data_IF_937381629249
#
_entry.id   IF_937381629249
#
_cell.length_a   1.000
_cell.length_b   1.000
_cell.length_c   1.000
_cell.angle_alpha   90.00
_cell.angle_beta   90.00
_cell.angle_gamma   90.00
#
_symmetry.space_group_name_H-M   'P 1'
#
loop_
_entity.id
_entity.type
_entity.pdbx_description
1 polymer ?
#
# COMPACT_ATOMS: atom_id res chain seq x y z
N UNK A 1 -0.12 17.15 -7.16
CA UNK A 1 -1.35 16.51 -6.24
C UNK A 1 -1.35 14.97 -6.16
N UNK A 2 -1.00 14.61 -7.59
CA UNK A 2 -1.44 12.74 -7.89
C UNK A 2 0.29 12.57 -7.43
N UNK A 3 1.41 13.23 -7.87
CA UNK A 3 2.70 12.85 -7.68
C UNK A 3 3.43 12.05 -6.05
N UNK A 4 2.25 13.00 -5.85
CA UNK A 4 2.82 11.69 -3.82
C UNK A 4 2.37 10.79 -3.74
N UNK A 5 1.14 10.61 -4.31
CA UNK A 5 0.22 9.49 -4.61
C UNK A 5 0.73 8.03 -4.93
N UNK A 6 1.57 8.80 -6.57
CA UNK A 6 2.58 7.86 -7.18
C UNK A 6 4.06 7.45 -6.62
N UNK A 7 4.13 8.39 -5.91
CA UNK A 7 5.88 8.35 -5.49
C UNK A 7 5.38 7.59 -3.91
N UNK A 8 4.05 7.32 -3.12
CA UNK A 8 3.60 6.57 -1.83
C UNK A 8 3.23 4.72 -2.52
N UNK A 9 2.66 5.40 -3.60
CA UNK A 9 2.40 3.78 -4.30
C UNK A 9 4.19 3.00 -5.18
N UNK A 10 4.74 3.52 -5.35
CA UNK A 10 6.38 3.17 -5.29
C UNK A 10 6.85 2.68 -4.70
N UNK A 11 6.52 3.59 -3.30
CA UNK A 11 7.07 2.70 -2.04
C UNK A 11 6.50 1.53 -1.40
N UNK A 12 5.19 2.08 -1.29
CA UNK A 12 3.98 0.39 -0.94
C UNK A 12 4.89 -0.63 -2.16
N UNK A 13 4.84 -0.89 -3.08
CA UNK A 13 5.15 -1.84 -4.36
C UNK A 13 6.44 -1.85 -3.88
N UNK A 14 7.26 -1.31 -3.18
CA UNK A 14 8.80 -2.07 -3.30
C UNK A 14 8.42 -2.40 -1.94
N UNK A 15 8.20 -2.16 -0.78
CA UNK A 15 7.64 -2.81 0.54
C UNK A 15 7.10 -4.19 0.14
N UNK A 16 6.13 -4.45 -1.07
CA UNK A 16 5.36 -5.50 -1.29
C UNK A 16 6.15 -6.56 -2.01
N UNK A 17 7.67 -6.21 -2.54
CA UNK A 17 8.56 -6.84 -3.40
C UNK A 17 9.22 -7.61 -2.04
N UNK A 18 9.55 -7.45 -1.36
CA UNK A 18 10.31 -8.23 -0.26
C UNK A 18 8.76 -9.22 0.40
N UNK A 19 7.83 -9.04 0.44
CA UNK A 19 6.85 -10.10 0.20
C UNK A 19 5.62 -9.50 1.09
N UNK A 20 4.42 -10.18 1.07
CA UNK A 20 3.07 -10.16 1.26
C UNK A 20 2.55 -9.29 2.59
N UNK A 21 2.61 -8.09 3.10
CA UNK A 21 2.32 -7.43 3.74
C UNK A 21 0.69 -6.85 4.34
N UNK A 22 0.41 -6.39 5.79
CA UNK A 22 -0.94 -6.23 5.96
C UNK A 22 -1.10 -4.63 5.60
N UNK A 23 -2.17 -4.11 5.60
CA UNK A 23 -2.48 -2.74 5.26
C UNK A 23 -1.93 -1.88 6.30
N UNK A 24 -2.24 -2.52 7.53
CA UNK A 24 -1.49 -1.86 9.00
C UNK A 24 -0.46 -1.88 9.33
N UNK A 25 0.49 -3.04 8.85
CA UNK A 25 2.19 -2.68 8.77
C UNK A 25 2.10 -1.72 7.52
N UNK A 26 2.10 -1.61 6.38
CA UNK A 26 2.26 -0.52 5.48
C UNK A 26 1.79 0.60 5.90
N UNK A 27 0.62 1.10 6.62
CA UNK A 27 0.46 2.30 7.48
C UNK A 27 1.12 2.54 8.00
N UNK A 28 1.65 1.58 9.17
CA UNK A 28 2.55 1.93 10.55
C UNK A 28 4.25 2.37 9.31
N UNK A 29 4.71 1.62 8.95
CA UNK A 29 5.69 2.22 7.91
C UNK A 29 5.53 3.64 7.37
N UNK A 30 4.50 3.50 6.45
CA UNK A 30 4.47 5.12 5.58
C UNK A 30 4.19 5.85 6.90
N UNK A 31 3.28 5.98 7.93
CA UNK A 31 3.33 6.77 8.77
C UNK A 31 4.18 7.58 9.91
N UNK A 32 5.65 6.59 9.94
CA UNK A 32 6.64 6.83 10.22
C UNK A 32 7.78 7.33 8.76
N UNK A 33 7.30 8.08 8.06
CA UNK A 33 7.79 8.52 6.94
C UNK A 33 7.38 9.68 6.44
N UNK A 34 6.14 10.22 7.47
CA UNK A 34 5.25 11.33 7.20
C UNK A 34 3.93 11.21 6.30
N UNK A 35 3.71 9.76 5.83
CA UNK A 35 2.71 9.64 5.13
C UNK A 35 1.17 9.62 5.77
N UNK A 36 0.34 10.57 5.77
CA UNK A 36 -0.77 10.47 5.93
C UNK A 36 -1.62 8.88 5.73
N UNK A 37 -2.38 7.87 6.27
CA UNK A 37 -2.90 6.99 6.05
C UNK A 37 -3.74 7.03 5.17
N UNK A 38 -4.33 8.16 4.87
CA UNK A 38 -5.05 8.20 3.81
C UNK A 38 -4.70 8.30 2.33
N UNK A 39 -3.50 9.21 2.11
CA UNK A 39 -2.52 9.27 1.24
C UNK A 39 -1.71 7.62 1.27
N UNK A 40 -1.56 6.37 2.29
CA UNK A 40 -1.40 5.22 1.82
C UNK A 40 -2.56 4.48 1.15
N UNK A 41 -3.92 4.89 1.70
CA UNK A 41 -5.23 3.96 0.93
C UNK A 41 -5.27 4.67 -0.33
N UNK A 42 -5.29 5.70 -0.82
CA UNK A 42 -5.14 6.11 -2.21
C UNK A 42 -4.38 5.46 -3.16
N UNK A 43 -2.80 5.31 -2.25
CA UNK A 43 -1.50 4.52 -3.31
C UNK A 43 -2.21 3.28 -3.46
N UNK A 44 -2.35 2.53 -2.45
CA UNK A 44 -3.10 1.30 -2.37
C UNK A 44 -4.02 1.43 -3.47
N UNK A 45 -4.90 2.22 -3.51
CA UNK A 45 -5.94 2.31 -4.31
C UNK A 45 -5.64 2.30 -5.95
N UNK A 46 -4.79 3.39 -5.92
CA UNK A 46 -4.02 3.80 -7.23
C UNK A 46 -3.05 2.07 -7.99
N UNK A 47 -2.10 1.31 -7.18
CA UNK A 47 -1.92 0.31 -7.35
C UNK A 47 -2.89 -0.64 -7.88
N UNK A 48 -3.88 -1.01 -6.90
CA UNK A 48 -4.79 -1.57 -7.57
C UNK A 48 -5.67 -1.42 -8.66
N UNK A 49 -6.09 -0.27 -9.34
CA UNK A 49 -6.07 0.13 -10.53
C UNK A 49 -5.47 -0.29 -11.57
N UNK A 50 -4.01 -0.32 -11.44
CA UNK A 50 -3.09 -0.42 -12.20
C UNK A 50 -2.90 -2.11 -12.40
N UNK A 51 -3.65 -3.03 -11.41
CA UNK A 51 -4.07 -4.51 -11.10
C UNK A 51 -2.46 -4.63 -11.23
N UNK A 52 -1.39 -4.11 -10.20
CA UNK A 52 -0.36 -4.45 -9.72
C UNK A 52 -0.23 -5.33 -8.50
N UNK A 53 -1.26 -4.98 -8.10
CA UNK A 53 -1.76 -5.72 -6.55
C UNK A 53 -2.73 -6.39 -6.46
N UNK A 54 -2.73 -7.27 -5.33
CA UNK A 54 -4.18 -8.43 -4.66
C UNK A 54 -4.26 -7.76 -3.50
N UNK A 55 -5.26 -7.33 -2.80
CA UNK A 55 -5.28 -7.06 -1.61
C UNK A 55 -6.54 -8.06 -1.47
N UNK A 56 -6.27 -9.16 0.16
CA UNK A 56 -7.13 -10.09 0.42
C UNK A 56 -7.71 -9.84 1.90
N UNK A 57 -8.54 -10.02 2.32
CA UNK A 57 -9.44 -10.18 3.65
C UNK A 57 -9.41 -11.34 4.23
N UNK A 58 -8.92 -11.63 5.18
CA UNK A 58 -8.61 -12.76 5.95
C UNK A 58 -9.25 -12.32 7.32
N UNK A 59 -10.54 -13.08 7.71
CA UNK A 59 -10.39 -13.08 9.00
C UNK A 59 -10.18 -11.71 10.01
N UNK A 60 -10.40 -10.50 9.42
CA UNK A 60 -10.46 -9.17 9.63
C UNK A 60 -8.98 -8.60 9.41
N UNK A 61 -8.37 -9.01 8.84
CA UNK A 61 -6.71 -8.25 8.23
C UNK A 61 -7.14 -8.42 7.18
N UNK A 62 -6.07 -7.19 6.58
CA UNK A 62 -6.56 -6.85 5.01
C UNK A 62 -4.56 -6.91 4.95
N UNK A 63 -4.50 -8.32 4.04
CA UNK A 63 -3.27 -8.34 3.47
C UNK A 63 -3.07 -7.98 1.92
N UNK A 64 -1.90 -7.23 1.64
CA UNK A 64 -1.57 -6.62 0.47
C UNK A 64 -0.54 -7.77 0.13
N UNK A 65 -0.34 -8.35 -0.91
CA UNK A 65 0.51 -9.03 -2.09
C UNK A 65 0.87 -8.38 -3.50
N UNK A 66 1.52 -8.49 -3.92
CA UNK A 66 1.99 -7.87 -5.57
C UNK A 66 1.25 -9.49 -5.91
N UNK A 67 0.88 -8.93 -7.04
CA UNK A 67 0.17 -9.60 -8.36
C UNK A 67 1.27 -10.40 -9.13
#
# INVERSE_FOLDING_TARGET
>A
MWAKIGETAGKVYHLLEDGEKSLSNLTKILRREGCNTNLVIMAIGWLAREDKIVVIKDSGKWTIRLK
#
